data_IF_239416080986
#
_entry.id   IF_239416080986
#
_cell.length_a   1.000
_cell.length_b   1.000
_cell.length_c   1.000
_cell.angle_alpha   90.00
_cell.angle_beta   90.00
_cell.angle_gamma   90.00
#
_symmetry.space_group_name_H-M   'P 1'
#
loop_
_entity.id
_entity.type
_entity.pdbx_description
1 polymer ?
#
# COMPACT_ATOMS: atom_id res chain seq x y z
N UNK A 1 -21.10 -8.18 -11.44
CA UNK A 1 -20.27 -7.26 -11.04
C UNK A 1 -19.18 -7.14 -12.06
N UNK A 2 -19.15 -5.32 -11.90
CA UNK A 2 -18.53 -5.06 -13.33
C UNK A 2 -17.02 -4.34 -12.85
N UNK A 3 -16.21 -5.04 -11.88
CA UNK A 3 -15.34 -5.05 -11.14
C UNK A 3 -14.52 -4.00 -11.93
N UNK A 4 -13.79 -3.37 -11.92
CA UNK A 4 -12.52 -2.39 -12.82
C UNK A 4 -11.86 -2.02 -12.27
N UNK A 5 -10.27 -2.70 -11.96
CA UNK A 5 -9.63 -2.15 -10.98
C UNK A 5 -8.25 -1.50 -11.36
N UNK A 6 -8.16 -0.43 -10.65
CA UNK A 6 -7.03 0.70 -11.04
C UNK A 6 -5.53 -0.52 -11.20
N UNK A 7 -4.63 0.95 -12.08
CA UNK A 7 -3.25 0.14 -12.02
C UNK A 7 -2.52 0.31 -11.15
N UNK A 8 -2.96 0.92 -9.52
CA UNK A 8 -2.47 0.82 -8.79
C UNK A 8 -3.00 -0.35 -7.33
N UNK A 9 -4.60 -0.44 -8.00
CA UNK A 9 -4.88 -1.91 -7.50
C UNK A 9 -4.25 -3.48 -7.76
N UNK A 10 -3.96 -3.17 -9.72
CA UNK A 10 -3.42 -4.13 -9.65
C UNK A 10 -1.77 -4.20 -9.66
N UNK A 11 -1.23 -3.34 -9.19
CA UNK A 11 0.42 -2.73 -8.51
C UNK A 11 0.23 -3.82 -6.58
N UNK A 12 -0.53 -3.55 -6.49
CA UNK A 12 -0.87 -3.22 -5.02
C UNK A 12 -1.21 -5.22 -4.53
N UNK A 13 -2.23 -5.67 -5.54
CA UNK A 13 -2.33 -7.10 -5.31
C UNK A 13 -1.05 -7.96 -5.92
N UNK A 14 -0.54 -7.48 -6.91
CA UNK A 14 0.44 -8.23 -7.60
C UNK A 14 1.45 -8.37 -6.58
N UNK A 15 1.89 -7.08 -6.01
CA UNK A 15 3.25 -7.44 -4.66
C UNK A 15 3.05 -7.69 -3.72
N UNK A 16 1.75 -8.05 -3.24
CA UNK A 16 0.75 -8.70 -1.84
C UNK A 16 1.08 -10.05 -2.45
N UNK A 17 0.75 -10.64 -3.68
CA UNK A 17 1.11 -12.48 -3.94
C UNK A 17 2.30 -12.53 -4.06
N UNK A 18 3.18 -11.34 -4.51
CA UNK A 18 4.58 -11.92 -4.67
C UNK A 18 5.31 -12.13 -2.81
N UNK A 19 4.45 -11.26 -2.50
CA UNK A 19 4.90 -10.86 -1.20
C UNK A 19 4.98 -11.96 0.02
N UNK A 20 3.17 -12.65 -0.51
CA UNK A 20 2.94 -13.40 0.98
C UNK A 20 2.90 -15.21 0.24
N UNK A 21 2.81 -15.00 -1.15
CA UNK A 21 2.69 -16.19 -1.89
C UNK A 21 3.62 -17.09 -3.05
N UNK A 22 4.56 -16.55 -2.95
CA UNK A 22 5.59 -16.41 -4.20
C UNK A 22 5.54 -16.86 -5.45
N UNK A 23 3.90 -15.76 -5.38
CA UNK A 23 3.13 -15.76 -6.82
C UNK A 23 3.96 -14.94 -7.89
N UNK A 24 4.76 -15.60 -9.04
CA UNK A 24 5.45 -14.59 -9.85
C UNK A 24 4.29 -13.54 -10.85
N UNK A 25 3.04 -14.51 -11.23
CA UNK A 25 2.17 -14.22 -12.28
C UNK A 25 1.24 -14.55 -11.49
N UNK A 26 -0.09 -13.49 -12.29
CA UNK A 26 -1.84 -13.53 -12.05
C UNK A 26 -2.05 -12.73 -13.67
N UNK A 27 -3.42 -13.32 -13.69
CA UNK A 27 -4.03 -12.82 -14.78
C UNK A 27 -5.37 -12.20 -14.21
N UNK A 28 -5.68 -11.21 -14.17
CA UNK A 28 -7.26 -10.82 -14.08
C UNK A 28 -7.97 -11.09 -15.71
N UNK A 29 -9.28 -11.52 -15.20
CA UNK A 29 -10.09 -12.10 -16.45
C UNK A 29 -10.67 -10.90 -17.24
N UNK A 30 -10.52 -10.40 -18.08
CA UNK A 30 -11.06 -9.31 -18.97
C UNK A 30 -9.90 -8.08 -19.47
N UNK A 31 -9.41 -8.25 -18.26
CA UNK A 31 -8.38 -6.95 -18.09
C UNK A 31 -6.95 -7.28 -18.71
N UNK A 32 -6.38 -8.50 -18.20
CA UNK A 32 -4.99 -8.96 -18.72
C UNK A 32 -5.26 -9.83 -20.17
N UNK A 33 -3.90 -8.95 -20.92
CA UNK A 33 -4.52 -9.16 -22.38
C UNK A 33 -4.74 -10.76 -23.07
N UNK A 34 -3.66 -12.02 -22.22
CA UNK A 34 -4.13 -13.30 -22.57
C UNK A 34 -4.60 -13.69 -21.98
N UNK A 35 -5.78 -13.40 -21.14
CA UNK A 35 -7.41 -13.94 -20.64
C UNK A 35 -8.30 -14.04 -21.97
N UNK A 36 -8.15 -12.85 -22.90
CA UNK A 36 -8.87 -12.48 -24.52
C UNK A 36 -8.24 -13.51 -25.40
N UNK A 37 -7.49 -14.38 -25.37
CA UNK A 37 -6.83 -14.96 -26.02
C UNK A 37 -7.59 -16.71 -26.11
N UNK A 38 -7.98 -16.79 -26.88
CA UNK A 38 -8.56 -18.54 -27.72
C UNK A 38 -7.85 -19.42 -26.95
N UNK A 39 -7.12 -19.32 -26.77
CA UNK A 39 -5.84 -20.42 -26.57
C UNK A 39 -5.29 -20.24 -25.05
N UNK A 40 -5.50 -19.07 -24.21
CA UNK A 40 -5.89 -19.36 -22.80
C UNK A 40 -6.92 -19.94 -22.26
N UNK A 41 -6.49 -21.47 -21.47
CA UNK A 41 -7.54 -22.15 -21.03
C UNK A 41 -7.36 -21.70 -19.22
N UNK A 42 -8.33 -21.27 -18.62
CA UNK A 42 -7.97 -20.83 -17.18
C UNK A 42 -8.55 -22.13 -17.05
N UNK A 43 -8.19 -23.60 -16.76
CA UNK A 43 -8.37 -24.80 -15.99
C UNK A 43 -7.69 -24.65 -14.39
N UNK A 44 -7.90 -23.69 -13.18
CA UNK A 44 -7.56 -23.67 -12.18
C UNK A 44 -7.42 -25.15 -11.30
N UNK A 45 -6.49 -25.89 -10.76
CA UNK A 45 -6.61 -26.70 -10.27
C UNK A 45 -7.23 -26.64 -9.14
N UNK A 46 -7.72 -25.46 -8.48
CA UNK A 46 -7.91 -25.13 -7.12
C UNK A 46 -9.10 -23.67 -7.34
N UNK A 47 -9.75 -23.56 -7.06
CA UNK A 47 -10.89 -22.36 -6.63
C UNK A 47 -10.92 -21.70 -5.22
N UNK A 48 -10.38 -20.73 -5.01
CA UNK A 48 -11.27 -20.31 -3.81
C UNK A 48 -11.69 -19.19 -3.85
N UNK A 49 -12.58 -18.82 -2.97
CA UNK A 49 -13.15 -17.70 -2.91
C UNK A 49 -13.14 -16.93 -1.96
N UNK A 50 -12.79 -16.00 -1.84
CA UNK A 50 -12.61 -14.98 -0.84
C UNK A 50 -13.65 -13.98 -0.37
N UNK A 51 -14.27 -14.10 0.87
CA UNK A 51 -15.95 -13.24 0.82
C UNK A 51 -15.41 -11.57 1.49
N UNK A 52 -16.25 -11.05 1.75
CA UNK A 52 -15.86 -9.57 2.83
C UNK A 52 -15.51 -10.24 4.06
N UNK A 53 -16.25 -11.04 4.66
CA UNK A 53 -15.05 -11.53 6.43
C UNK A 53 -13.56 -12.22 6.01
N UNK A 54 -13.53 -12.39 5.02
CA UNK A 54 -12.11 -12.76 4.83
C UNK A 54 -11.08 -11.48 5.28
N UNK A 55 -11.83 -10.47 4.60
CA UNK A 55 -10.86 -9.05 4.44
C UNK A 55 -11.39 -8.64 6.06
N UNK A 56 -12.53 -7.83 6.15
CA UNK A 56 -12.93 -7.81 7.46
C UNK A 56 -11.91 -8.41 9.07
N UNK A 57 -12.03 -9.12 9.01
CA UNK A 57 -10.95 -10.17 10.12
C UNK A 57 -9.46 -9.71 9.86
N UNK A 58 -8.81 -8.90 9.06
CA UNK A 58 -7.58 -8.43 8.68
C UNK A 58 -8.03 -6.92 9.45
N UNK A 59 -8.71 -5.88 9.32
CA UNK A 59 -8.68 -4.91 9.49
C UNK A 59 -9.04 -4.66 11.42
N UNK A 60 -7.88 -4.83 12.16
CA UNK A 60 -8.38 -4.87 13.64
C UNK A 60 -8.05 -3.82 13.97
N UNK A 61 -8.28 -3.01 15.00
CA UNK A 61 -8.54 -1.73 15.65
C UNK A 61 -7.34 -2.16 16.29
N UNK A 62 -6.16 -1.16 16.37
CA UNK A 62 -5.40 -1.33 17.15
C UNK A 62 -4.11 0.16 17.25
N UNK A 63 -4.04 0.63 18.17
CA UNK A 63 -3.23 1.61 18.37
C UNK A 63 -1.75 1.66 17.73
N UNK A 64 -1.70 2.83 17.05
CA UNK A 64 -0.57 2.32 16.31
C UNK A 64 0.45 3.90 16.85
N UNK A 65 2.09 3.61 16.60
CA UNK A 65 3.19 4.74 16.60
C UNK A 65 3.44 5.71 15.50
N UNK A 66 2.93 5.17 14.01
CA UNK A 66 3.51 5.37 12.91
C UNK A 66 2.60 4.70 11.97
N UNK A 67 2.47 5.92 10.87
CA UNK A 67 2.26 5.49 9.31
C UNK A 67 3.27 5.25 8.49
N UNK A 68 3.34 3.80 7.45
CA UNK A 68 4.19 3.89 6.61
C UNK A 68 3.12 3.55 5.15
N UNK A 69 3.68 4.34 4.27
CA UNK A 69 2.19 4.30 2.98
C UNK A 69 3.59 4.52 1.33
N UNK A 70 3.14 3.31 0.72
CA UNK A 70 4.24 3.20 -0.15
C UNK A 70 5.00 1.87 -0.44
N UNK A 71 4.20 0.71 -0.24
CA UNK A 71 4.95 -0.58 -0.45
C UNK A 71 4.01 -1.41 -1.10
N UNK A 72 4.04 -1.26 -2.59
CA UNK A 72 5.50 -0.67 -3.58
C UNK A 72 5.05 0.76 -3.63
N UNK A 73 6.11 1.71 -3.90
CA UNK A 73 6.48 2.86 -4.09
C UNK A 73 4.83 3.79 -4.61
N UNK A 74 5.00 5.04 -3.81
CA UNK A 74 3.29 5.48 -4.45
C UNK A 74 3.47 5.66 -5.79
N UNK A 75 2.69 5.81 -6.80
CA UNK A 75 2.46 6.12 -7.81
C UNK A 75 2.40 7.94 -7.74
N UNK A 76 2.54 8.35 -8.88
CA UNK A 76 1.88 9.83 -8.95
C UNK A 76 0.47 10.03 -8.44
N UNK A 77 -0.79 9.21 -8.65
CA UNK A 77 -2.04 9.02 -8.58
C UNK A 77 -2.27 8.86 -7.09
N UNK A 78 -1.36 8.16 -6.28
CA UNK A 78 -1.17 7.94 -4.44
C UNK A 78 -1.15 8.86 -4.12
N UNK A 79 0.23 9.59 -4.58
CA UNK A 79 0.36 10.80 -4.03
C UNK A 79 -0.14 11.68 -4.47
N UNK A 80 -1.17 12.37 -4.95
CA UNK A 80 -1.98 13.28 -5.50
C UNK A 80 -3.23 12.57 -4.44
N UNK A 81 -3.56 11.83 -4.19
CA UNK A 81 -4.57 11.35 -3.26
C UNK A 81 -4.04 11.69 -1.86
N UNK A 82 -3.05 11.11 -1.02
CA UNK A 82 -2.24 11.62 -0.08
C UNK A 82 -2.19 13.39 0.17
N UNK A 83 -2.23 13.79 -1.01
CA UNK A 83 -1.82 15.70 -1.27
C UNK A 83 -3.09 16.24 -0.94
N UNK A 84 -4.46 15.17 -1.25
CA UNK A 84 -5.87 15.86 -0.94
C UNK A 84 -6.08 15.42 0.40
N UNK A 85 -5.78 14.27 0.77
CA UNK A 85 -6.11 13.73 2.27
C UNK A 85 -5.89 14.50 3.50
N UNK A 86 -3.94 14.92 2.86
CA UNK A 86 -3.30 15.70 3.94
C UNK A 86 -3.67 16.98 3.84
N UNK A 87 -4.36 17.55 2.85
CA UNK A 87 -4.35 19.08 2.96
C UNK A 87 -5.24 19.57 4.12
N UNK A 88 -5.01 20.82 4.38
CA UNK A 88 -5.42 21.78 5.45
C UNK A 88 -4.82 20.81 7.16
N UNK A 89 -4.55 19.17 6.96
CA UNK A 89 -4.49 18.78 8.28
C UNK A 89 -3.03 18.80 8.64
N UNK A 90 -2.87 18.16 10.18
CA UNK A 90 -1.43 18.11 10.99
C UNK A 90 -1.03 16.80 11.02
N UNK A 91 -0.25 15.70 10.93
CA UNK A 91 0.16 15.07 11.52
C UNK A 91 0.70 15.33 12.88
N UNK A 92 0.35 14.00 13.48
CA UNK A 92 0.45 13.74 14.89
C UNK A 92 1.35 12.87 15.34
N UNK A 93 1.81 12.11 14.48
CA UNK A 93 2.01 10.60 14.60
C UNK A 93 3.48 10.73 13.19
N UNK A 94 4.09 9.64 13.23
CA UNK A 94 5.30 9.68 12.21
C UNK A 94 4.73 9.54 11.20
N UNK A 95 4.69 9.86 9.80
CA UNK A 95 3.98 9.55 8.57
C UNK A 95 5.12 9.71 7.28
N UNK A 96 5.75 8.14 7.13
CA UNK A 96 6.35 8.19 5.76
C UNK A 96 5.41 8.12 4.49
N UNK A 97 5.93 8.51 3.83
CA UNK A 97 5.41 8.04 2.22
C UNK A 97 6.41 7.94 1.11
N UNK A 98 6.72 6.75 0.77
CA UNK A 98 7.71 6.24 -0.03
C UNK A 98 7.37 6.06 -1.37
N UNK A 99 8.28 6.92 -2.04
CA UNK A 99 8.28 6.73 -3.73
C UNK A 99 9.46 7.25 -4.11
N UNK A 100 9.47 6.21 -5.79
CA UNK A 100 10.52 6.54 -6.27
C UNK A 100 11.21 7.93 -6.69
N UNK A 101 12.46 7.75 -6.55
CA UNK A 101 12.57 9.09 -6.88
C UNK A 101 12.06 10.02 -8.14
N UNK A 102 12.36 9.69 -9.68
CA UNK A 102 11.81 10.00 -10.63
C UNK A 102 10.23 10.70 -10.30
N UNK A 103 9.43 9.81 -9.56
CA UNK A 103 8.09 9.84 -9.16
C UNK A 103 7.82 11.24 -8.17
N UNK A 104 8.73 11.52 -7.32
CA UNK A 104 8.71 11.99 -6.21
C UNK A 104 9.40 13.67 -6.62
N UNK A 105 10.22 12.98 -8.12
CA UNK A 105 10.97 14.92 -8.88
C UNK A 105 9.91 15.36 -9.93
N UNK A 106 8.91 14.23 -10.51
CA UNK A 106 8.17 14.76 -11.13
C UNK A 106 6.96 14.88 -10.55
N UNK A 107 6.67 15.29 -9.33
CA UNK A 107 5.22 15.53 -8.85
C UNK A 107 5.76 16.29 -7.48
N UNK A 108 6.41 17.74 -7.54
CA UNK A 108 7.04 18.64 -6.45
C UNK A 108 5.59 19.35 -5.30
N UNK A 109 4.56 19.22 -6.32
CA UNK A 109 3.70 19.90 -5.65
C UNK A 109 2.62 19.60 -4.56
N UNK A 110 2.60 17.96 -5.43
CA UNK A 110 1.99 16.77 -4.37
C UNK A 110 2.78 16.47 -3.32
N UNK A 111 3.98 16.59 -3.67
CA UNK A 111 4.89 16.18 -2.37
C UNK A 111 5.49 17.61 -1.48
N UNK A 112 4.87 18.89 -1.81
CA UNK A 112 4.92 20.12 -1.02
C UNK A 112 3.98 19.80 0.14
N UNK A 113 2.50 19.55 -0.69
CA UNK A 113 1.78 19.55 0.01
C UNK A 113 1.55 18.56 1.10
N UNK A 114 1.97 16.91 0.46
CA UNK A 114 1.81 16.18 1.80
C UNK A 114 3.25 16.65 2.82
N UNK A 115 4.01 17.05 2.42
CA UNK A 115 5.17 17.50 3.48
C UNK A 115 5.03 19.11 4.39
N UNK A 116 3.82 19.47 4.39
CA UNK A 116 3.09 20.39 4.68
C UNK A 116 2.48 20.40 5.77
N UNK A 117 1.91 18.96 5.97
CA UNK A 117 1.46 18.40 6.77
C UNK A 117 2.34 17.92 7.77
N UNK A 118 3.43 17.81 7.84
CA UNK A 118 4.67 17.22 8.58
C UNK A 118 4.78 15.85 8.26
N UNK A 119 3.88 15.37 7.22
CA UNK A 119 4.19 13.81 7.09
C UNK A 119 5.92 13.81 5.59
N UNK A 120 6.13 12.95 6.00
CA UNK A 120 8.00 12.81 4.95
C UNK A 120 7.92 12.23 3.69
N UNK A 121 8.18 12.35 2.35
CA UNK A 121 8.08 11.63 1.64
C UNK A 121 9.50 11.37 1.29
N UNK A 122 9.89 10.12 1.20
CA UNK A 122 10.73 9.33 1.49
C UNK A 122 11.29 8.39 -0.10
N UNK A 123 12.43 8.82 -0.36
CA UNK A 123 12.84 8.14 -1.79
C UNK A 123 13.45 7.26 -1.65
N UNK A 124 14.14 6.30 -2.88
CA UNK A 124 14.97 5.37 -3.11
C UNK A 124 15.51 4.50 -1.88
N UNK A 125 14.42 4.31 -0.80
CA UNK A 125 14.70 3.17 0.14
C UNK A 125 12.82 3.03 0.09
N UNK A 126 13.19 1.27 0.61
CA UNK A 126 11.67 0.53 1.01
C UNK A 126 11.45 0.45 2.30
N UNK A 127 10.23 0.80 2.60
CA UNK A 127 9.40 0.59 4.13
C UNK A 127 10.20 -0.32 4.76
N UNK A 128 10.65 -1.90 4.51
CA UNK A 128 10.68 -2.81 5.54
C UNK A 128 12.63 -3.04 5.57
N UNK A 129 13.08 -2.02 5.12
CA UNK A 129 14.66 -2.12 4.97
C UNK A 129 15.04 -0.56 5.89
N UNK A 130 14.45 0.10 5.70
CA UNK A 130 14.37 1.17 6.35
C UNK A 130 14.79 1.36 7.85
N UNK A 131 15.84 1.47 8.47
CA UNK A 131 15.90 1.70 9.46
C UNK A 131 15.30 3.04 10.80
N UNK A 132 14.93 3.59 9.66
CA UNK A 132 13.25 4.71 10.49
C UNK A 132 12.57 3.66 11.12
N UNK A 133 12.37 2.25 10.43
CA UNK A 133 11.24 1.80 10.85
C UNK A 133 11.36 1.26 12.15
N UNK A 134 12.58 0.85 12.50
CA UNK A 134 13.24 -0.24 13.67
C UNK A 134 13.04 0.51 15.38
N UNK A 135 12.46 1.87 15.37
CA UNK A 135 11.77 2.66 16.79
C UNK A 135 10.43 2.62 16.97
N UNK A 136 9.60 1.90 16.03
CA UNK A 136 8.33 1.64 16.34
C UNK A 136 7.96 0.47 16.60
N UNK A 137 6.89 0.18 17.89
CA UNK A 137 6.51 -0.70 18.19
C UNK A 137 5.47 -1.50 17.06
N UNK A 138 4.48 -0.45 17.18
CA UNK A 138 3.94 -0.80 15.95
C UNK A 138 2.95 0.14 15.24
N UNK A 139 3.23 -0.07 13.53
CA UNK A 139 3.35 0.46 12.54
C UNK A 139 2.07 0.19 11.41
N UNK A 140 1.52 1.46 10.77
CA UNK A 140 0.01 0.95 10.27
C UNK A 140 0.20 1.66 8.67
N UNK A 141 0.09 0.42 8.42
CA UNK A 141 -0.02 -0.23 6.50
C UNK A 141 -0.84 -0.19 5.27
N UNK A 142 -0.77 0.72 4.22
CA UNK A 142 -1.98 0.41 3.49
C UNK A 142 -2.04 -0.77 2.38
N UNK A 143 -0.88 -1.54 2.42
CA UNK A 143 -0.48 -2.13 1.68
C UNK A 143 -0.66 -3.71 2.09
N UNK A 144 -0.77 -5.00 1.81
CA UNK A 144 -0.45 -6.38 1.94
C UNK A 144 0.76 -6.45 1.94
N UNK A 145 1.91 -6.14 0.77
CA UNK A 145 3.17 -6.31 0.91
C UNK A 145 3.73 -5.65 2.05
N UNK A 146 3.61 -4.77 2.52
CA UNK A 146 3.99 -4.20 3.84
C UNK A 146 3.76 -4.60 5.10
N UNK A 147 2.13 -5.29 4.96
CA UNK A 147 1.90 -6.25 6.13
C UNK A 147 2.39 -7.34 6.01
N UNK A 148 2.93 -7.80 5.28
CA UNK A 148 3.62 -9.44 5.14
C UNK A 148 5.15 -9.42 5.61
N UNK A 149 5.93 -8.05 5.21
CA UNK A 149 7.15 -7.98 5.07
C UNK A 149 7.10 -7.00 7.06
N UNK A 150 6.81 -6.17 7.08
CA UNK A 150 7.01 -5.35 8.61
C UNK A 150 7.08 -6.34 9.84
N UNK A 151 5.81 -7.01 10.08
CA UNK A 151 6.70 -7.63 10.89
C UNK A 151 7.87 -8.70 11.41
N UNK A 152 8.15 -9.05 10.17
CA UNK A 152 9.23 -10.08 9.84
C UNK A 152 10.48 -9.63 9.85
N UNK A 153 10.92 -8.50 9.02
CA UNK A 153 12.08 -7.68 8.79
C UNK A 153 12.02 -6.69 9.45
N UNK A 154 10.85 -5.88 10.00
CA UNK A 154 11.41 -4.78 11.29
C UNK A 154 11.41 -5.11 12.66
N UNK A 155 10.89 -6.29 12.64
CA UNK A 155 10.49 -6.53 14.29
C UNK A 155 9.01 -5.73 15.00
N UNK A 156 8.22 -5.30 14.17
CA UNK A 156 7.33 -4.57 14.82
C UNK A 156 6.14 -4.98 14.59
N UNK A 157 4.77 -4.88 15.79
CA UNK A 157 3.80 -5.12 14.89
C UNK A 157 2.68 -4.54 13.68
N UNK A 158 2.13 -4.72 12.88
CA UNK A 158 1.64 -4.33 11.63
C UNK A 158 0.07 -3.91 11.84
N UNK A 159 -0.27 -2.83 11.43
CA UNK A 159 -1.78 -2.64 11.03
C UNK A 159 -1.71 -2.42 9.97
N UNK A 160 -3.13 -3.41 9.44
CA UNK A 160 -3.69 -2.78 7.87
C UNK A 160 -5.00 -1.63 8.04
N UNK A 161 -4.74 -0.96 7.34
CA UNK A 161 -5.67 -0.28 6.32
C UNK A 161 -5.88 0.08 5.23
N UNK A 162 -6.99 1.13 5.30
CA UNK A 162 -6.85 2.00 3.88
C UNK A 162 -5.90 3.37 4.16
N UNK A 163 -6.24 3.69 2.60
CA UNK A 163 -5.11 4.96 2.74
C UNK A 163 -5.64 6.13 3.72
N UNK A 164 -7.30 6.21 3.73
CA UNK A 164 -8.51 6.70 4.56
C UNK A 164 -8.23 6.94 6.02
N UNK A 165 -7.89 6.04 6.29
CA UNK A 165 -7.69 5.20 7.82
C UNK A 165 -6.10 5.65 8.10
N UNK A 166 -5.39 5.22 7.22
CA UNK A 166 -3.98 5.65 7.67
C UNK A 166 -3.83 7.21 7.44
N UNK A 167 -4.26 7.87 6.80
CA UNK A 167 -4.18 9.29 7.11
C UNK A 167 -5.05 9.75 8.52
N UNK A 168 -5.92 9.27 8.61
CA UNK A 168 -6.89 9.43 9.93
C UNK A 168 -6.52 8.95 11.10
N UNK A 169 -5.62 8.60 11.53
CA UNK A 169 -5.09 7.39 12.34
C UNK A 169 -3.63 8.54 12.82
N UNK A 170 -3.31 9.41 11.49
CA UNK A 170 -2.51 9.81 12.34
C UNK A 170 -2.84 11.94 11.82
N UNK A 171 -3.79 11.99 12.29
CA UNK A 171 -3.47 13.43 11.60
C UNK A 171 -5.05 14.03 12.90
N UNK A 172 -4.75 15.42 13.22
CA UNK A 172 -5.78 15.97 13.90
C UNK A 172 -6.84 16.73 12.98
#
# INVERSE_FOLDING_TARGET
>A
TNIRPSRDQLKAMGAAMAASGAVALYHVKGITPETRLPTFKAVPSETITIEKSDIDELFKEVDVDAVAVGCPHCSPDELAKLAELLDGKKVTKTFYVFAAKGVKSANPEYVAKIERSGAKVVEDTCIVVSPAMDKFDTVMVNSGKAFAYVPNMCGCNVRIGTTEECVDAATK
#
